data_IF_735809458726
#
_entry.id   IF_735809458726
#
_cell.length_a   1.000
_cell.length_b   1.000
_cell.length_c   1.000
_cell.angle_alpha   90.00
_cell.angle_beta   90.00
_cell.angle_gamma   90.00
#
_symmetry.space_group_name_H-M   'P 1'
#
loop_
_entity.id
_entity.type
_entity.pdbx_description
1 polymer ?
#
# COMPACT_ATOMS: atom_id res chain seq x y z
N UNK A 1 -13.87 9.44 -10.60
CA UNK A 1 -12.76 8.97 -10.70
C UNK A 1 -11.87 9.94 -10.60
N UNK A 2 -11.78 11.08 -10.50
CA UNK A 2 -10.99 12.59 -10.27
C UNK A 2 -11.21 12.66 -8.31
N UNK A 3 -12.41 12.30 -7.83
CA UNK A 3 -12.22 12.82 -6.78
C UNK A 3 -11.82 11.14 -5.98
N UNK A 4 -11.99 10.36 -6.32
CA UNK A 4 -11.48 8.68 -5.81
C UNK A 4 -9.96 8.97 -5.60
N UNK A 5 -9.40 9.42 -6.66
CA UNK A 5 -8.18 9.74 -6.38
C UNK A 5 -7.39 10.60 -5.99
N UNK A 6 -8.05 11.82 -5.57
CA UNK A 6 -7.75 12.68 -4.78
C UNK A 6 -7.71 12.54 -3.28
N UNK A 7 -8.66 11.78 -3.01
CA UNK A 7 -9.12 11.12 -1.51
C UNK A 7 -8.15 10.48 -1.24
N UNK A 8 -7.92 9.21 -2.32
CA UNK A 8 -6.72 8.49 -1.75
C UNK A 8 -5.36 8.92 -1.87
N UNK A 9 -5.14 9.83 -2.66
CA UNK A 9 -3.78 10.54 -2.74
C UNK A 9 -3.61 11.06 -1.39
N UNK A 10 -4.16 11.60 -0.81
CA UNK A 10 -4.25 12.25 0.92
C UNK A 10 -4.05 11.32 1.92
N UNK A 11 -4.51 10.42 1.64
CA UNK A 11 -4.60 8.80 2.76
C UNK A 11 -3.24 8.45 2.37
N UNK A 12 -2.96 7.98 0.75
CA UNK A 12 -1.83 6.78 0.77
C UNK A 12 -0.38 7.89 0.69
N UNK A 13 -0.54 8.67 1.25
CA UNK A 13 0.77 10.33 1.13
C UNK A 13 1.21 9.24 2.06
N UNK A 14 1.01 8.86 3.32
CA UNK A 14 1.07 7.87 4.24
C UNK A 14 2.18 6.88 3.92
N UNK A 15 1.66 6.60 2.77
CA UNK A 15 2.09 4.90 2.49
C UNK A 15 3.25 4.94 1.33
N UNK A 16 3.68 6.63 1.14
CA UNK A 16 4.94 6.90 0.34
C UNK A 16 6.24 6.50 1.00
N UNK A 17 6.07 6.44 2.37
CA UNK A 17 7.19 5.70 3.24
C UNK A 17 7.03 4.66 3.21
N UNK A 18 6.62 3.92 2.66
CA UNK A 18 6.64 2.47 2.09
C UNK A 18 7.35 2.12 1.46
N UNK A 19 7.31 2.81 0.62
CA UNK A 19 7.74 2.61 -1.31
C UNK A 19 9.51 2.38 -1.14
N UNK A 20 10.19 2.95 -0.05
CA UNK A 20 11.37 2.24 0.24
C UNK A 20 11.56 0.57 0.85
N UNK A 21 10.77 0.13 1.12
CA UNK A 21 10.53 -0.93 1.88
C UNK A 21 10.34 -1.82 0.54
N UNK A 22 8.97 -1.33 0.35
CA UNK A 22 8.65 -2.28 -1.30
C UNK A 22 9.88 -2.64 -2.10
N UNK A 23 10.52 -1.57 -2.65
CA UNK A 23 11.22 -1.39 -3.47
C UNK A 23 12.65 -2.17 -2.81
N UNK A 24 13.08 -2.64 -1.61
CA UNK A 24 14.11 -3.40 -1.12
C UNK A 24 14.97 -2.36 -1.18
N UNK A 25 14.89 -1.13 -0.68
CA UNK A 25 15.45 0.15 -0.48
C UNK A 25 15.72 0.04 0.99
N UNK A 26 14.95 -0.77 1.81
CA UNK A 26 15.07 -0.57 3.32
C UNK A 26 14.75 -2.48 3.54
N UNK A 27 15.20 -2.80 4.59
CA UNK A 27 14.85 -3.85 5.39
C UNK A 27 14.04 -3.77 5.73
N UNK A 28 13.24 -3.06 6.74
CA UNK A 28 12.58 -2.75 7.60
C UNK A 28 11.29 -1.24 7.11
N UNK A 29 10.23 -1.52 7.27
CA UNK A 29 9.01 -0.20 7.12
C UNK A 29 9.23 0.46 8.45
N UNK A 30 9.11 1.55 7.65
CA UNK A 30 9.16 2.91 8.75
C UNK A 30 7.73 2.77 9.52
N UNK A 31 7.96 3.29 11.02
CA UNK A 31 6.69 3.31 11.53
C UNK A 31 5.32 4.18 10.79
N UNK A 32 5.86 5.23 9.89
CA UNK A 32 4.77 6.03 9.69
C UNK A 32 4.06 5.27 8.63
N UNK A 33 5.15 3.99 8.09
CA UNK A 33 4.31 3.31 6.64
C UNK A 33 3.30 2.59 7.49
N UNK A 34 3.83 2.01 8.51
CA UNK A 34 2.49 1.14 8.87
C UNK A 34 1.72 1.50 9.69
N UNK A 35 1.46 2.96 9.86
CA UNK A 35 0.65 3.84 10.59
C UNK A 35 -0.21 4.04 9.43
N UNK A 36 0.10 4.53 8.75
CA UNK A 36 -0.13 4.72 7.05
C UNK A 36 -1.08 3.49 6.87
N UNK A 37 -0.38 2.70 6.21
CA UNK A 37 -1.30 1.29 6.13
C UNK A 37 -2.38 0.91 6.85
N UNK A 38 -1.85 0.90 8.00
CA UNK A 38 -2.86 0.45 9.46
C UNK A 38 -4.67 2.03 9.01
N UNK A 39 -4.08 3.42 8.64
CA UNK A 39 -5.13 3.81 8.83
C UNK A 39 -5.93 3.64 7.25
N UNK A 40 -5.19 3.39 6.33
CA UNK A 40 -5.63 2.99 5.05
C UNK A 40 -6.60 1.87 5.08
N UNK A 41 -6.30 1.07 5.76
CA UNK A 41 -6.87 -0.34 5.89
C UNK A 41 -8.40 -0.14 6.68
N UNK A 42 -8.21 0.59 7.89
CA UNK A 42 -9.09 0.51 8.35
C UNK A 42 -10.45 1.71 7.80
N UNK A 43 -9.99 2.80 7.39
CA UNK A 43 -10.90 4.06 6.56
C UNK A 43 -11.38 4.00 5.38
N UNK A 44 -10.19 3.19 4.69
CA UNK A 44 -10.66 3.24 3.08
C UNK A 44 -10.06 2.14 2.50
N UNK A 45 -11.04 0.97 2.59
CA UNK A 45 -10.46 -0.27 1.38
C UNK A 45 -10.85 0.29 0.20
N UNK A 46 -11.48 0.69 -0.55
CA UNK A 46 -11.80 1.63 -1.54
C UNK A 46 -10.24 2.03 -2.33
N UNK A 47 -9.48 3.03 -1.45
CA UNK A 47 -8.17 3.54 -1.46
C UNK A 47 -7.25 2.42 -1.60
N UNK A 48 -7.28 1.06 -0.81
CA UNK A 48 -6.24 -0.11 -0.87
C UNK A 48 -6.67 -0.62 -1.84
N UNK A 49 -7.71 -1.12 -2.75
CA UNK A 49 -8.01 -1.05 -4.07
C UNK A 49 -7.76 -0.69 -5.41
N UNK A 50 -7.77 1.03 -5.07
CA UNK A 50 -7.45 1.01 -6.02
C UNK A 50 -5.54 1.46 -6.15
N UNK A 51 -5.14 1.35 -4.93
CA UNK A 51 -3.61 1.42 -4.89
C UNK A 51 -2.95 0.02 -5.74
N UNK A 52 -3.72 -0.91 -5.25
CA UNK A 52 -3.68 -2.28 -6.07
C UNK A 52 -3.43 -2.15 -7.25
N UNK A 53 -4.46 -2.17 -7.61
CA UNK A 53 -4.48 -1.87 -9.31
C UNK A 53 -3.86 -1.36 -10.09
N UNK A 54 -3.34 0.18 -9.32
CA UNK A 54 -1.99 0.52 -9.74
C UNK A 54 -0.86 0.05 -9.61
N UNK A 55 -0.24 -0.47 -8.68
CA UNK A 55 0.82 -1.54 -8.75
C UNK A 55 0.79 -1.95 -9.26
N UNK A 56 -0.03 -2.86 -10.13
CA UNK A 56 -0.07 -3.94 -10.76
C UNK A 56 -0.27 -3.83 -12.12
N UNK A 57 -0.06 -2.23 -12.36
CA UNK A 57 -0.41 -1.59 -13.79
C UNK A 57 1.11 -1.66 -13.80
N UNK A 58 1.09 -2.34 -15.44
CA UNK A 58 2.53 -2.86 -15.93
C UNK A 58 3.13 -1.72 -16.48
N UNK A 59 2.40 -0.38 -16.96
CA UNK A 59 2.69 0.98 -17.49
C UNK A 59 2.89 2.07 -16.03
N UNK A 60 3.15 1.62 -15.01
CA UNK A 60 3.52 2.22 -13.91
C UNK A 60 4.78 1.55 -13.96
N UNK A 61 6.16 2.19 -13.93
CA UNK A 61 7.22 1.65 -13.59
C UNK A 61 7.97 1.72 -12.40
N UNK A 62 6.95 1.02 -11.38
CA UNK A 62 7.60 1.01 -10.28
C UNK A 62 7.74 -0.09 -10.05
N UNK A 63 9.37 0.10 -9.42
CA UNK A 63 9.83 -1.04 -8.92
C UNK A 63 9.85 -1.97 -8.10
N UNK A 64 8.58 -2.48 -7.66
CA UNK A 64 7.92 -3.30 -6.67
C UNK A 64 8.75 -4.65 -6.42
N UNK A 65 9.49 -5.03 -5.22
CA UNK A 65 9.59 -6.86 -4.72
C UNK A 65 8.38 -7.12 -4.11
N UNK A 66 7.65 -8.00 -5.25
CA UNK A 66 6.07 -8.82 -5.10
C UNK A 66 6.56 -9.42 -3.58
N UNK A 67 7.79 -9.95 -2.90
CA UNK A 67 8.28 -10.96 -1.72
C UNK A 67 8.23 -9.72 -0.86
N UNK A 68 8.79 -8.28 -0.67
CA UNK A 68 8.43 -7.09 0.06
C UNK A 68 7.00 -6.74 0.30
N UNK A 69 6.12 -6.20 -0.73
CA UNK A 69 5.29 -6.28 -1.05
C UNK A 69 3.87 -6.71 -0.02
N UNK A 70 4.39 -8.36 -0.42
CA UNK A 70 3.40 -9.86 0.33
C UNK A 70 3.99 -9.36 1.90
N UNK A 71 4.87 -9.46 2.06
CA UNK A 71 5.61 -9.08 3.80
C UNK A 71 5.08 -7.54 4.56
N UNK A 72 4.89 -6.70 3.88
CA UNK A 72 4.92 -5.47 4.57
C UNK A 72 2.84 -5.84 5.41
N UNK A 73 2.11 -5.63 5.06
CA UNK A 73 0.93 -6.50 6.42
C UNK A 73 1.59 -6.99 7.40
N UNK A 74 2.31 -7.87 7.16
CA UNK A 74 2.66 -8.96 8.04
C UNK A 74 4.17 -7.88 9.35
N UNK A 75 4.83 -7.36 8.48
CA UNK A 75 5.97 -6.67 9.40
C UNK A 75 5.25 -5.83 9.62
N UNK A 76 4.05 -5.47 9.55
CA UNK A 76 3.61 -3.97 10.22
C UNK A 76 2.41 -4.00 10.87
N UNK A 77 2.49 -5.47 11.30
CA UNK A 77 1.14 -6.41 12.45
C UNK A 77 0.03 -5.57 11.80
N UNK A 78 -0.55 -5.41 10.50
CA UNK A 78 -1.79 -4.88 10.05
C UNK A 78 -2.19 -6.23 9.51
N UNK A 79 -3.17 -6.69 10.17
CA UNK A 79 -4.14 -7.97 9.54
C UNK A 79 -4.90 -7.14 8.10
N UNK A 80 -4.43 -7.35 7.60
CA UNK A 80 -5.14 -7.21 6.13
C UNK A 80 -4.78 -8.18 5.22
N UNK A 81 -6.56 -8.73 5.37
CA UNK A 81 -7.06 -9.82 4.65
C UNK A 81 -7.03 -9.30 3.12
N UNK A 82 -6.10 -10.16 2.30
CA UNK A 82 -5.93 -9.78 1.03
C UNK A 82 -6.85 -10.81 0.47
N UNK A 83 -7.30 -11.72 0.82
CA UNK A 83 -8.65 -12.27 -0.26
C UNK A 83 -9.72 -11.56 0.18
N UNK A 84 -10.05 -10.27 0.78
CA UNK A 84 -11.68 -9.24 0.91
C UNK A 84 -11.11 -8.77 -0.60
N UNK A 85 -9.91 -8.56 -1.53
CA UNK A 85 -9.97 -7.47 -2.66
C UNK A 85 -10.03 -8.23 -3.88
N UNK A 86 -9.89 -9.33 -4.23
CA UNK A 86 -10.21 -10.29 -5.25
C UNK A 86 -11.86 -10.48 -5.91
N UNK A 87 -12.33 -9.70 -5.21
CA UNK A 87 -13.54 -10.01 -5.48
C UNK A 87 -14.20 -8.89 -6.54
#
# INVERSE_FOLDING_TARGET
>A
MVEDKKECTEQLTGLATCLLYVQGEAAVPTKDCCRGLKQVVEKSGKCLCILIKYSTDPNLCIKNNTSLTATLPHSCSASVDILYYSV
#
